data_IF_632138753706
#
_entry.id   IF_632138753706
#
_cell.length_a   1.000
_cell.length_b   1.000
_cell.length_c   1.000
_cell.angle_alpha   90.00
_cell.angle_beta   90.00
_cell.angle_gamma   90.00
#
_symmetry.space_group_name_H-M   'P 1'
#
loop_
_entity.id
_entity.type
_entity.pdbx_description
1 polymer ?
#
# COMPACT_ATOMS: atom_id res chain seq x y z
N UNK A 1 5.10 -2.45 -37.67
CA UNK A 1 4.78 -1.09 -36.87
C UNK A 1 4.45 -0.29 -38.29
N UNK A 2 3.98 0.76 -38.85
CA UNK A 2 4.19 1.45 -39.74
C UNK A 2 5.66 2.64 -39.12
N UNK A 3 6.28 2.87 -39.88
CA UNK A 3 6.76 4.28 -39.12
C UNK A 3 6.06 5.59 -38.86
N UNK A 4 4.72 5.92 -39.02
CA UNK A 4 3.99 6.97 -38.32
C UNK A 4 3.71 6.36 -37.32
N UNK A 5 3.13 5.16 -36.71
CA UNK A 5 2.51 4.81 -35.76
C UNK A 5 4.05 4.89 -34.69
N UNK A 6 5.30 4.29 -35.51
CA UNK A 6 6.61 4.58 -34.12
C UNK A 6 6.57 5.80 -33.65
N UNK A 7 6.71 7.20 -34.84
CA UNK A 7 6.64 8.51 -34.63
C UNK A 7 5.67 9.06 -34.11
N UNK A 8 4.45 8.90 -33.75
CA UNK A 8 3.30 9.04 -32.86
C UNK A 8 3.89 8.34 -31.73
N UNK A 9 4.25 7.41 -31.56
CA UNK A 9 4.65 6.69 -30.25
C UNK A 9 5.90 7.61 -29.31
N UNK A 10 6.48 7.33 -30.30
CA UNK A 10 7.67 8.92 -29.77
C UNK A 10 7.34 10.28 -29.54
N UNK A 11 6.19 11.03 -30.26
CA UNK A 11 6.06 12.31 -29.59
C UNK A 11 4.81 12.51 -28.78
N UNK A 12 4.53 11.18 -28.60
CA UNK A 12 3.67 11.11 -27.32
C UNK A 12 4.40 10.73 -26.10
N UNK A 13 5.58 10.18 -26.34
CA UNK A 13 6.75 9.48 -25.25
C UNK A 13 7.35 10.76 -24.88
N UNK A 14 7.28 11.83 -25.64
CA UNK A 14 8.03 13.03 -25.75
C UNK A 14 7.43 14.26 -24.86
N UNK A 15 6.23 14.41 -25.20
CA UNK A 15 5.20 15.27 -24.57
C UNK A 15 5.27 14.44 -22.92
N UNK A 16 4.52 13.66 -22.62
CA UNK A 16 4.15 12.81 -21.52
C UNK A 16 5.15 12.21 -20.52
N UNK A 17 5.94 12.09 -21.34
CA UNK A 17 7.37 11.35 -20.05
C UNK A 17 8.11 12.81 -19.31
N UNK A 18 7.53 12.93 -18.06
CA UNK A 18 7.91 13.91 -16.86
C UNK A 18 9.05 13.66 -17.11
N UNK A 19 10.06 14.50 -17.45
CA UNK A 19 12.02 14.19 -17.84
C UNK A 19 12.18 14.84 -16.58
N UNK A 20 12.71 13.46 -14.92
CA UNK A 20 13.16 14.21 -13.83
C UNK A 20 12.13 14.48 -12.99
N UNK A 21 10.75 13.39 -13.39
CA UNK A 21 10.08 13.13 -12.08
C UNK A 21 9.29 11.72 -12.17
N UNK A 22 8.70 11.33 -10.67
CA UNK A 22 8.21 9.95 -10.94
C UNK A 22 7.07 9.71 -11.85
N UNK A 23 7.08 8.79 -13.16
CA UNK A 23 5.95 8.53 -13.82
C UNK A 23 4.56 8.02 -12.64
N UNK A 24 4.89 6.61 -12.09
CA UNK A 24 3.84 5.79 -11.48
C UNK A 24 3.47 6.79 -10.29
N UNK A 25 1.79 6.63 -10.28
CA UNK A 25 1.60 7.26 -9.07
C UNK A 25 1.99 6.61 -7.56
N UNK A 26 1.92 4.64 -7.70
CA UNK A 26 1.72 3.89 -7.11
C UNK A 26 2.89 4.27 -6.27
N UNK A 27 2.56 3.40 -5.16
CA UNK A 27 3.75 3.09 -3.76
C UNK A 27 3.90 1.22 -4.26
N UNK A 28 5.40 0.92 -3.51
CA UNK A 28 5.61 -0.37 -3.50
C UNK A 28 4.90 -1.41 -5.24
N UNK A 29 5.01 -0.98 -6.32
CA UNK A 29 3.95 -1.23 -7.89
C UNK A 29 4.43 -2.80 -8.03
N UNK A 30 5.56 -3.14 -7.08
CA UNK A 30 6.46 -4.71 -7.46
C UNK A 30 6.82 -5.49 -6.18
N UNK A 31 5.85 -4.84 -5.23
CA UNK A 31 5.88 -5.65 -4.00
C UNK A 31 6.97 -5.99 -3.52
N UNK A 32 8.43 -5.00 -3.68
CA UNK A 32 9.82 -5.27 -2.89
C UNK A 32 9.77 -4.66 -1.93
N UNK A 33 8.95 -3.60 -1.13
CA UNK A 33 8.79 -3.39 0.38
C UNK A 33 8.32 -3.74 1.05
N UNK A 34 8.37 -4.61 2.18
CA UNK A 34 7.43 -5.48 3.28
C UNK A 34 7.69 -5.09 4.69
N UNK A 35 8.08 -4.20 4.84
CA UNK A 35 8.70 -3.60 6.28
C UNK A 35 7.29 -4.44 7.48
N UNK A 36 6.41 -4.38 7.08
CA UNK A 36 4.98 -4.85 7.95
C UNK A 36 5.25 -6.83 7.81
N UNK A 37 6.07 -7.47 7.25
CA UNK A 37 6.30 -8.82 7.02
C UNK A 37 5.73 -9.12 5.74
N UNK A 38 6.22 -10.18 4.94
CA UNK A 38 6.11 -11.00 3.86
C UNK A 38 5.19 -11.67 3.76
N UNK A 39 4.55 -11.73 4.73
CA UNK A 39 3.06 -12.48 4.84
C UNK A 39 2.09 -12.24 6.13
N UNK A 40 0.97 -11.92 5.89
CA UNK A 40 -0.29 -11.42 6.52
C UNK A 40 -1.48 -12.82 6.14
N UNK A 41 -2.02 -12.75 7.42
CA UNK A 41 -3.54 -13.35 7.78
C UNK A 41 -4.93 -12.00 6.73
N UNK A 42 -5.49 -12.50 6.34
CA UNK A 42 -6.56 -11.13 6.52
C UNK A 42 -8.35 -12.23 6.38
N UNK A 43 -8.71 -12.42 7.91
CA UNK A 43 -9.76 -12.95 8.09
C UNK A 43 -10.31 -11.85 9.04
N UNK A 44 -11.22 -11.35 8.08
CA UNK A 44 -12.70 -10.51 8.00
C UNK A 44 -12.43 -9.08 9.10
N UNK A 45 -11.22 -8.28 8.91
CA UNK A 45 -10.23 -7.17 9.37
C UNK A 45 -9.93 -6.53 7.83
N UNK A 46 -9.92 -5.26 8.35
CA UNK A 46 -9.73 -4.09 7.39
C UNK A 46 -8.44 -3.59 8.28
N UNK A 47 -7.72 -3.63 7.34
CA UNK A 47 -5.36 -3.56 7.44
C UNK A 47 -4.68 -3.84 7.08
N UNK A 48 -3.91 -2.67 7.17
CA UNK A 48 -2.24 -3.22 6.43
C UNK A 48 -1.48 -4.40 7.29
N UNK A 49 -1.53 -5.27 6.65
CA UNK A 49 -0.99 -6.71 7.02
C UNK A 49 0.44 -7.36 6.89
N UNK A 50 0.57 -7.16 5.21
CA UNK A 50 1.72 -7.31 4.58
C UNK A 50 1.95 -6.69 3.12
N UNK A 51 3.15 -6.43 3.09
CA UNK A 51 3.29 -5.45 1.91
C UNK A 51 3.29 -3.94 1.87
N UNK A 52 4.32 -3.67 2.35
CA UNK A 52 3.83 -1.96 2.44
C UNK A 52 2.99 -1.02 1.46
N UNK A 53 1.92 -0.33 1.76
CA UNK A 53 0.66 0.74 1.58
C UNK A 53 -0.74 -0.16 0.59
N UNK A 54 -0.52 -1.50 0.46
CA UNK A 54 -1.81 -1.91 0.23
C UNK A 54 -2.57 -2.85 1.00
N UNK A 55 -3.65 -2.28 1.42
CA UNK A 55 -4.49 -2.33 2.41
C UNK A 55 -5.96 -3.89 2.07
N UNK A 56 -6.10 -4.28 2.85
CA UNK A 56 -7.40 -5.27 2.89
C UNK A 56 -8.29 -5.07 3.41
N UNK A 57 -9.76 -4.93 2.92
CA UNK A 57 -10.53 -4.91 3.23
C UNK A 57 -11.63 -6.25 3.09
N UNK A 58 -12.06 -7.41 4.00
CA UNK A 58 -12.35 -8.62 4.09
C UNK A 58 -13.39 -8.41 4.66
N UNK A 59 -14.74 -8.11 4.14
CA UNK A 59 -15.85 -8.35 4.69
C UNK A 59 -16.90 -9.74 4.43
N UNK A 60 -16.19 -10.56 4.08
CA UNK A 60 -16.61 -12.17 3.91
C UNK A 60 -16.07 -13.33 5.08
N UNK A 61 -16.88 -14.41 4.84
CA UNK A 61 -16.16 -15.59 5.54
C UNK A 61 -14.60 -15.91 5.48
N UNK A 62 -14.07 -15.85 3.71
CA UNK A 62 -13.09 -16.09 3.64
C UNK A 62 -11.97 -15.67 4.06
N UNK A 63 -10.93 -16.74 4.53
CA UNK A 63 -9.79 -16.26 4.71
C UNK A 63 -8.51 -16.20 3.71
N UNK A 64 -8.20 -14.67 3.43
CA UNK A 64 -6.41 -15.43 2.90
C UNK A 64 -5.39 -14.60 3.44
N UNK A 65 -4.22 -15.02 2.84
CA UNK A 65 -2.99 -14.45 3.21
C UNK A 65 -2.59 -14.01 2.31
N UNK A 66 -1.99 -12.67 2.39
CA UNK A 66 -1.16 -11.79 1.38
C UNK A 66 0.31 -12.02 1.18
N UNK A 67 1.30 -12.36 0.53
CA UNK A 67 2.44 -12.96 0.30
C UNK A 67 3.09 -12.32 -0.43
N UNK A 68 4.25 -12.22 -0.19
CA UNK A 68 5.86 -11.66 -1.43
C UNK A 68 5.76 -12.73 -1.81
N UNK A 69 5.63 -13.30 -3.16
CA UNK A 69 6.20 -14.25 -3.89
C UNK A 69 6.40 -13.83 -5.00
N UNK A 70 7.14 -14.77 -5.41
CA UNK A 70 8.40 -15.25 -6.85
C UNK A 70 7.95 -15.63 -7.70
N UNK A 71 6.61 -15.88 -7.97
CA UNK A 71 6.08 -16.18 -8.91
C UNK A 71 5.81 -14.89 -9.43
N UNK A 72 6.43 -14.84 -11.12
CA UNK A 72 6.27 -13.04 -11.94
C UNK A 72 5.92 -13.57 -12.40
N UNK A 73 5.81 -12.55 -13.71
CA UNK A 73 5.40 -12.82 -15.77
C UNK A 73 7.12 -12.95 -16.04
N UNK A 74 7.43 -14.04 -16.47
CA UNK A 74 8.72 -13.96 -17.38
C UNK A 74 9.27 -12.99 -17.86
N UNK A 75 10.54 -13.10 -17.99
CA UNK A 75 11.07 -11.77 -18.61
C UNK A 75 10.89 -10.54 -18.71
N UNK A 76 10.28 -10.15 -17.75
CA UNK A 76 9.48 -8.51 -17.53
C UNK A 76 10.12 -7.96 -16.44
N UNK A 77 11.06 -8.34 -15.73
CA UNK A 77 11.99 -7.93 -14.79
C UNK A 77 11.84 -7.21 -13.40
N UNK A 78 10.81 -8.39 -13.20
CA UNK A 78 9.74 -8.10 -11.98
C UNK A 78 10.38 -9.55 -11.22
N UNK A 79 11.02 -9.08 -10.07
CA UNK A 79 11.53 -9.89 -8.81
C UNK A 79 10.17 -10.58 -7.82
N UNK A 80 9.02 -9.60 -7.61
CA UNK A 80 8.04 -10.15 -7.12
C UNK A 80 6.77 -10.01 -7.26
N UNK A 81 5.64 -10.30 -6.28
CA UNK A 81 4.78 -10.08 -6.81
C UNK A 81 3.63 -10.06 -5.45
N UNK A 82 2.45 -9.68 -5.56
CA UNK A 82 1.47 -9.43 -4.50
C UNK A 82 0.68 -10.67 -4.77
N UNK A 83 0.69 -11.73 -3.59
CA UNK A 83 -0.12 -13.05 -4.44
C UNK A 83 -1.30 -13.10 -2.73
N UNK A 84 -2.25 -13.05 -3.43
CA UNK A 84 -3.44 -13.04 -2.24
C UNK A 84 -4.10 -14.64 -2.68
N UNK A 85 -4.17 -15.36 -1.44
CA UNK A 85 -3.93 -17.08 -1.35
C UNK A 85 -4.71 -17.64 -0.46
N UNK A 86 -6.02 -17.72 -1.30
CA UNK A 86 -7.43 -18.60 -0.34
C UNK A 86 -7.46 -19.63 0.76
N UNK A 87 -7.22 -19.39 1.60
CA UNK A 87 -6.99 -20.36 2.47
C UNK A 87 -8.35 -20.77 3.15
N UNK A 88 -9.64 -20.38 3.22
CA UNK A 88 -10.66 -20.35 2.99
C UNK A 88 -11.51 -20.05 2.56
N UNK A 89 -12.51 -20.27 1.31
CA UNK A 89 -13.54 -20.11 0.53
C UNK A 89 -14.73 -19.60 1.55
N UNK A 90 -14.87 -18.68 0.55
CA UNK A 90 -16.48 -18.08 0.35
C UNK A 90 -17.57 -18.67 -0.67
N UNK A 91 -18.14 -19.25 -0.73
CA UNK A 91 -18.55 -19.48 -1.68
C UNK A 91 -19.91 -19.07 -2.22
N UNK A 92 -20.81 -18.76 -1.77
CA UNK A 92 -21.97 -18.00 -1.30
C UNK A 92 -22.32 -16.75 -1.00
N UNK A 93 -21.31 -15.57 -1.53
CA UNK A 93 -21.29 -14.15 -0.91
C UNK A 93 -22.82 -13.69 -0.46
N UNK A 94 -22.85 -13.12 0.41
CA UNK A 94 -24.29 -12.35 1.17
C UNK A 94 -24.18 -10.54 0.18
N UNK A 95 -25.49 -10.23 0.74
CA UNK A 95 -25.53 -8.99 -0.63
C UNK A 95 -24.67 -7.81 -0.11
N UNK A 96 -24.59 -7.56 1.11
CA UNK A 96 -23.38 -6.66 1.35
C UNK A 96 -22.17 -6.76 1.98
N UNK A 97 -21.55 -8.58 1.05
CA UNK A 97 -19.92 -8.94 1.03
C UNK A 97 -18.77 -7.99 0.49
N UNK A 98 -18.25 -7.80 0.65
CA UNK A 98 -16.98 -6.92 -0.25
C UNK A 98 -15.30 -7.90 0.02
N UNK A 99 -14.34 -7.77 -0.63
CA UNK A 99 -13.20 -8.16 -0.90
C UNK A 99 -12.50 -7.33 -1.44
N UNK A 100 -11.80 -6.58 -0.36
CA UNK A 100 -11.46 -4.82 -1.19
C UNK A 100 -10.09 -5.20 -1.37
N UNK A 101 -8.59 -5.27 -2.44
CA UNK A 101 -7.40 -4.86 -2.29
C UNK A 101 -7.00 -3.15 -3.04
N UNK A 102 -7.14 -2.54 -2.14
CA UNK A 102 -6.66 -0.77 -2.34
C UNK A 102 -5.34 -0.52 -1.88
N UNK A 103 -4.95 0.69 -2.72
CA UNK A 103 -4.11 1.71 -2.32
C UNK A 103 -4.05 3.41 -2.20
N UNK A 104 -4.18 3.56 -0.96
CA UNK A 104 -5.02 5.24 -1.23
C UNK A 104 -3.95 5.82 -1.39
N UNK A 105 -4.14 7.36 -1.85
CA UNK A 105 -3.57 8.08 -2.34
C UNK A 105 -3.62 9.71 -1.65
N UNK A 106 -2.60 10.43 -1.10
CA UNK A 106 -3.07 11.78 -0.86
C UNK A 106 -3.11 12.66 -1.62
N UNK A 107 -4.34 13.58 -1.30
CA UNK A 107 -4.80 14.45 -2.10
C UNK A 107 -3.84 15.62 -2.52
N UNK A 108 -2.44 15.94 -1.74
CA UNK A 108 -1.16 16.42 -2.31
C UNK A 108 -0.35 16.28 -3.61
N UNK A 109 -0.68 14.52 -3.30
CA UNK A 109 0.24 13.55 -4.56
C UNK A 109 -0.76 13.98 -5.96
N UNK A 110 -1.63 14.00 -5.91
CA UNK A 110 -3.00 14.19 -6.74
C UNK A 110 -3.27 15.45 -7.60
N UNK A 111 -2.29 16.46 -7.45
CA UNK A 111 -3.23 17.92 -7.76
C UNK A 111 -2.66 17.50 -9.48
N UNK A 112 -1.61 17.26 -9.77
CA UNK A 112 -1.10 17.26 -11.24
C UNK A 112 -2.21 16.57 -12.37
N UNK A 113 -3.00 15.80 -11.46
CA UNK A 113 -4.42 15.16 -12.43
C UNK A 113 -5.50 16.57 -12.53
N UNK A 114 -5.16 17.77 -12.24
CA UNK A 114 -5.65 19.07 -12.15
C UNK A 114 -7.60 18.68 -12.17
N UNK A 115 -7.98 17.56 -11.62
CA UNK A 115 -9.19 17.10 -11.25
C UNK A 115 -10.45 18.49 -11.09
N UNK A 116 -11.35 18.48 -11.53
CA UNK A 116 -12.38 19.62 -11.05
C UNK A 116 -11.72 20.80 -11.89
N UNK A 117 -11.08 20.75 -13.13
CA UNK A 117 -11.15 21.59 -13.68
C UNK A 117 -11.32 21.15 -14.95
N UNK A 118 -11.77 22.18 -16.12
CA UNK A 118 -11.68 22.04 -17.56
C UNK A 118 -10.43 20.89 -18.04
N UNK A 119 -9.29 21.05 -16.87
CA UNK A 119 -8.27 20.64 -18.01
C UNK A 119 -7.61 19.11 -17.11
N UNK A 120 -8.79 18.36 -16.48
CA UNK A 120 -8.26 17.27 -15.61
C UNK A 120 -7.24 16.81 -16.54
N UNK A 121 -6.72 15.84 -16.36
CA UNK A 121 -5.77 15.00 -17.14
C UNK A 121 -6.47 13.68 -16.90
N UNK A 122 -6.28 12.88 -18.32
CA UNK A 122 -6.65 11.61 -18.60
C UNK A 122 -5.58 10.67 -18.03
N UNK A 123 -5.58 9.96 -17.72
CA UNK A 123 -4.63 8.80 -16.88
C UNK A 123 -4.77 7.54 -17.54
N UNK A 124 -3.97 6.27 -17.11
CA UNK A 124 -3.60 4.96 -17.41
C UNK A 124 -3.22 4.09 -16.56
N UNK A 125 -4.09 3.31 -16.12
CA UNK A 125 -3.42 2.59 -15.46
C UNK A 125 -3.50 0.99 -15.72
N UNK A 126 -2.17 0.39 -15.85
CA UNK A 126 -1.62 -0.83 -15.78
C UNK A 126 -0.94 -2.00 -15.16
N UNK A 127 -0.72 -2.88 -15.27
CA UNK A 127 -0.32 -4.16 -14.41
C UNK A 127 -0.25 -5.75 -15.14
N UNK A 128 0.58 -6.24 -14.38
CA UNK A 128 0.30 -7.53 -14.86
C UNK A 128 -0.74 -8.35 -13.78
N UNK A 129 -1.31 -9.26 -14.27
CA UNK A 129 -2.15 -10.10 -13.62
C UNK A 129 -2.22 -11.97 -14.32
N UNK A 130 -2.60 -12.75 -12.79
CA UNK A 130 -2.41 -13.78 -13.32
C UNK A 130 -3.82 -14.80 -11.49
N UNK A 131 -4.89 -14.97 -12.45
CA UNK A 131 -5.33 -15.22 -11.59
C UNK A 131 -6.06 -16.83 -12.02
N UNK A 132 -6.70 -17.86 -11.49
CA UNK A 132 -6.95 -18.79 -11.73
C UNK A 132 -8.70 -18.46 -12.15
N UNK A 133 -9.40 -17.68 -11.24
CA UNK A 133 -9.97 -16.94 -11.79
C UNK A 133 -10.70 -16.23 -12.82
N UNK A 134 -10.64 -17.43 -14.36
CA UNK A 134 -11.17 -16.22 -15.19
C UNK A 134 -12.32 -15.47 -15.32
N UNK A 135 -12.61 -14.52 -16.18
CA UNK A 135 -13.78 -13.57 -16.45
C UNK A 135 -13.84 -12.26 -15.95
N UNK A 136 -14.82 -11.87 -15.70
CA UNK A 136 -14.70 -10.09 -15.50
C UNK A 136 -13.99 -9.74 -14.14
N UNK A 137 -13.54 -9.00 -14.17
CA UNK A 137 -12.98 -8.16 -12.89
C UNK A 137 -12.83 -6.87 -13.23
N UNK A 138 -13.18 -5.93 -11.86
CA UNK A 138 -13.24 -4.66 -12.04
C UNK A 138 -12.30 -4.01 -10.95
N UNK A 139 -11.26 -2.71 -11.49
CA UNK A 139 -10.76 -1.79 -10.88
C UNK A 139 -11.80 -0.76 -10.76
N UNK A 140 -11.95 -0.31 -9.87
CA UNK A 140 -12.77 1.45 -9.15
C UNK A 140 -11.49 2.36 -8.33
N UNK A 141 -11.83 3.48 -9.12
CA UNK A 141 -11.07 4.53 -8.82
C UNK A 141 -12.11 5.54 -7.72
N UNK A 142 -11.69 5.91 -6.35
CA UNK A 142 -13.01 5.91 -5.83
C UNK A 142 -12.25 7.66 -5.30
N UNK A 143 -12.66 8.56 -5.61
CA UNK A 143 -12.55 9.80 -5.10
C UNK A 143 -13.42 9.94 -3.40
N UNK A 144 -12.75 9.86 -2.41
CA UNK A 144 -13.17 10.09 -1.42
C UNK A 144 -13.78 11.24 -0.88
N UNK A 145 -12.90 12.79 -1.06
CA UNK A 145 -13.39 14.37 -1.04
C UNK A 145 -14.70 14.15 -1.14
N UNK A 146 -14.81 14.16 -2.88
CA UNK A 146 -16.31 14.38 -3.44
C UNK A 146 -17.11 13.32 -3.50
N UNK A 147 -16.85 12.16 -2.76
CA UNK A 147 -17.59 10.96 -3.13
C UNK A 147 -18.56 10.51 -4.57
N UNK A 148 -17.09 10.36 -5.69
CA UNK A 148 -17.25 10.01 -6.93
C UNK A 148 -16.39 8.70 -7.23
N UNK A 149 -17.12 8.29 -8.15
CA UNK A 149 -15.93 6.40 -8.64
C UNK A 149 -16.05 6.67 -10.31
N UNK A 150 -15.18 6.18 -10.51
CA UNK A 150 -15.15 5.26 -11.78
C UNK A 150 -14.49 4.07 -11.57
N UNK A 151 -15.07 3.20 -12.39
CA UNK A 151 -15.18 1.27 -12.66
C UNK A 151 -14.70 1.17 -13.91
N UNK A 152 -13.53 0.52 -14.08
CA UNK A 152 -13.42 -0.17 -15.24
C UNK A 152 -13.25 -1.74 -15.06
N UNK A 153 -13.76 -2.16 -16.51
CA UNK A 153 -13.70 -3.64 -16.36
C UNK A 153 -12.37 -4.56 -17.23
N UNK A 154 -12.01 -5.25 -16.62
CA UNK A 154 -10.64 -6.12 -17.26
C UNK A 154 -10.82 -7.26 -17.44
N UNK A 155 -10.42 -8.14 -18.08
CA UNK A 155 -11.07 -9.52 -18.14
C UNK A 155 -9.60 -10.35 -17.91
N UNK A 156 -9.53 -11.82 -17.32
CA UNK A 156 -8.41 -12.52 -17.05
C UNK A 156 -9.20 -13.75 -17.78
N UNK A 157 -8.36 -13.29 -19.39
CA UNK A 157 -9.10 -14.49 -20.61
C UNK A 157 -8.44 -15.97 -20.13
N UNK A 158 -7.48 -16.19 -19.57
CA UNK A 158 -6.91 -17.54 -19.10
C UNK A 158 -6.21 -17.75 -17.94
N UNK A 159 -6.92 -18.65 -17.16
CA UNK A 159 -6.45 -19.14 -15.91
C UNK A 159 -4.93 -19.38 -15.50
N UNK A 160 -4.84 -18.90 -14.59
CA UNK A 160 -3.47 -19.13 -14.35
C UNK A 160 -1.97 -18.50 -15.64
N UNK A 161 -2.52 -17.97 -15.70
CA UNK A 161 -1.69 -17.13 -16.76
C UNK A 161 -1.33 -16.01 -16.95
N UNK A 162 -0.60 -15.13 -17.05
CA UNK A 162 0.24 -13.73 -16.67
C UNK A 162 -0.48 -13.24 -17.93
N UNK A 163 -1.32 -12.03 -17.66
CA UNK A 163 -1.69 -10.85 -18.43
C UNK A 163 -1.14 -9.64 -18.25
N UNK A 164 -0.83 -8.86 -19.33
CA UNK A 164 -0.92 -7.34 -18.60
C UNK A 164 -2.07 -6.79 -19.60
N UNK A 165 -2.31 -5.67 -18.49
CA UNK A 165 -3.79 -4.78 -18.62
C UNK A 165 -3.24 -3.56 -18.53
N UNK A 166 -4.03 -2.92 -19.68
CA UNK A 166 -3.78 -1.64 -19.91
C UNK A 166 -5.14 -0.79 -19.90
N UNK A 167 -5.88 -0.07 -18.89
CA UNK A 167 -6.92 0.80 -18.61
C UNK A 167 -6.51 1.91 -18.63
N UNK A 168 -7.08 2.87 -20.02
CA UNK A 168 -7.34 4.08 -19.79
C UNK A 168 -8.54 4.93 -18.69
N UNK A 169 -8.19 5.97 -17.99
CA UNK A 169 -8.95 6.60 -17.42
C UNK A 169 -9.08 7.96 -17.83
N UNK A 170 -10.27 8.38 -17.72
CA UNK A 170 -10.87 9.70 -18.53
C UNK A 170 -10.17 10.32 -16.98
N UNK A 171 -10.09 12.29 -17.44
CA UNK A 171 -10.21 12.86 -16.31
C UNK A 171 -11.77 13.41 -16.02
N UNK A 172 -11.23 13.39 -14.61
CA UNK A 172 -12.52 13.83 -14.27
C UNK A 172 -12.70 15.47 -13.60
N UNK A 173 -13.71 16.36 -14.71
CA UNK A 173 -14.01 17.70 -14.61
C UNK A 173 -14.79 18.25 -13.33
N UNK A 174 -15.25 17.48 -12.44
CA UNK A 174 -16.19 17.93 -11.11
C UNK A 174 -15.64 17.50 -10.11
N UNK A 175 -15.34 18.44 -8.90
CA UNK A 175 -15.23 18.00 -7.89
C UNK A 175 -13.52 17.95 -7.26
N UNK A 176 -13.01 18.64 -6.95
CA UNK A 176 -11.22 18.91 -7.00
C UNK A 176 -10.69 17.97 -5.80
N UNK A 177 -9.59 17.23 -5.39
CA UNK A 177 -9.27 16.83 -4.76
C UNK A 177 -8.95 18.22 -3.70
N UNK A 178 -8.65 17.71 -2.55
CA UNK A 178 -8.02 18.77 -1.51
C UNK A 178 -6.55 18.48 -1.91
N UNK A 179 -5.40 19.59 -1.05
CA UNK A 179 -4.15 19.69 -1.34
C UNK A 179 -3.78 19.67 0.13
N UNK A 180 -3.99 17.77 0.69
CA UNK A 180 -3.75 18.13 2.09
C UNK A 180 -2.97 16.23 1.76
N UNK A 181 -2.49 15.66 3.34
CA UNK A 181 -2.08 14.31 3.46
C UNK A 181 -3.38 13.61 4.18
N UNK A 182 -4.41 13.95 3.64
CA UNK A 182 -5.78 13.25 3.64
C UNK A 182 -5.86 12.18 2.43
N UNK A 183 -6.85 11.02 2.87
CA UNK A 183 -6.98 10.05 1.59
C UNK A 183 -7.66 11.02 1.03
N UNK A 184 -7.12 11.19 -0.70
CA UNK A 184 -8.29 11.65 -1.34
C UNK A 184 -8.27 10.75 -2.72
N UNK A 185 -8.17 9.60 -2.49
CA UNK A 185 -8.30 8.63 -4.14
C UNK A 185 -8.05 7.21 -3.52
N UNK A 186 -8.95 6.71 -3.60
CA UNK A 186 -8.45 4.51 -3.40
C UNK A 186 -8.33 4.14 -4.79
N UNK A 187 -7.56 3.50 -5.26
CA UNK A 187 -7.44 2.40 -6.55
C UNK A 187 -7.62 0.93 -5.89
N UNK A 188 -8.46 0.65 -6.36
CA UNK A 188 -9.46 -1.09 -5.40
C UNK A 188 -9.42 -1.88 -6.80
N UNK A 189 -8.80 -2.92 -6.48
CA UNK A 189 -9.12 -4.41 -7.48
C UNK A 189 -10.35 -4.98 -5.65
N UNK A 190 -11.53 -4.94 -6.77
CA UNK A 190 -12.39 -5.61 -6.33
C UNK A 190 -12.06 -7.09 -6.54
N UNK A 191 -12.16 -8.16 -5.54
CA UNK A 191 -11.84 -9.88 -6.30
C UNK A 191 -13.26 -10.65 -5.90
N UNK A 192 -14.37 -9.67 -4.56
CA UNK A 192 -15.58 -10.38 -4.11
C UNK A 192 -16.31 -9.02 -4.31
N UNK A 193 -17.61 -9.58 -4.55
CA UNK A 193 -18.20 -8.35 -3.93
C UNK A 193 -19.96 -9.07 -4.24
N UNK A 194 -20.58 -8.84 -3.45
CA UNK A 194 -22.17 -9.13 -3.04
C UNK A 194 -23.02 -7.83 -3.82
N UNK A 195 -24.31 -8.48 -3.62
CA UNK A 195 -25.40 -7.70 -4.64
C UNK A 195 -25.69 -6.47 -4.39
N UNK A 196 -25.65 -6.19 -3.16
CA UNK A 196 -25.17 -4.68 -3.34
C UNK A 196 -24.10 -3.74 -3.79
N UNK A 197 -23.41 -4.36 -4.65
CA UNK A 197 -22.77 -3.66 -5.11
C UNK A 197 -22.96 -4.18 -6.80
N UNK A 198 -23.00 -5.51 -7.06
CA UNK A 198 -23.28 -5.95 -8.51
C UNK A 198 -24.41 -5.71 -9.20
N UNK A 199 -25.68 -4.88 -8.43
CA UNK A 199 -26.83 -5.24 -9.21
C UNK A 199 -27.34 -3.87 -10.14
N UNK A 200 -26.53 -3.02 -10.10
CA UNK A 200 -26.68 -2.11 -11.13
C UNK A 200 -26.17 -2.26 -12.66
N UNK A 201 -26.18 -0.83 -13.20
CA UNK A 201 -25.09 -0.58 -14.14
C UNK A 201 -23.95 -0.49 -13.94
N UNK A 202 -22.78 -0.83 -14.30
CA UNK A 202 -21.25 -0.94 -14.21
C UNK A 202 -21.46 0.97 -14.40
N UNK A 203 -20.90 1.70 -12.96
CA UNK A 203 -20.29 3.36 -13.90
C UNK A 203 -18.80 3.15 -14.43
N UNK A 204 -19.18 3.66 -15.55
CA UNK A 204 -17.87 3.61 -16.59
C UNK A 204 -17.13 4.84 -16.47
N UNK A 205 -17.85 5.84 -16.23
CA UNK A 205 -17.56 7.42 -16.47
C UNK A 205 -17.55 7.73 -14.54
N UNK A 206 -16.83 9.26 -14.58
CA UNK A 206 -16.61 9.77 -13.63
C UNK A 206 -18.63 10.00 -13.03
N UNK A 207 -18.43 9.84 -11.79
CA UNK A 207 -20.11 10.09 -11.63
C UNK A 207 -20.04 9.78 -10.03
N UNK A 208 -21.37 10.37 -9.14
CA UNK A 208 -21.20 10.33 -7.58
C UNK A 208 -21.46 8.70 -7.58
N UNK A 209 -20.82 8.12 -6.18
CA UNK A 209 -21.31 6.98 -5.94
C UNK A 209 -22.33 6.00 -5.96
N UNK A 210 -22.82 4.98 -6.27
CA UNK A 210 -23.54 4.25 -6.37
C UNK A 210 -23.13 2.94 -6.37
N UNK A 211 -23.55 2.25 -4.91
CA UNK A 211 -22.94 1.33 -4.86
C UNK A 211 -23.37 -0.15 -5.35
N UNK A 212 -24.37 -0.21 -6.29
CA UNK A 212 -25.25 -0.98 -6.94
C UNK A 212 -24.44 -0.87 -7.96
N UNK A 213 -23.36 -0.10 -8.68
CA UNK A 213 -22.74 0.38 -9.71
C UNK A 213 -21.06 -0.06 -9.98
N UNK A 214 -20.59 -0.49 -8.32
CA UNK A 214 -19.19 -0.86 -7.95
C UNK A 214 -18.34 -1.67 -8.51
N UNK A 215 -18.90 -2.70 -9.18
CA UNK A 215 -18.63 -3.92 -9.37
C UNK A 215 -19.29 -5.09 -10.33
N UNK A 216 -20.18 -4.02 -10.88
CA UNK A 216 -21.09 -5.40 -11.72
C UNK A 216 -20.62 -6.22 -12.82
N UNK A 217 -20.90 -7.54 -12.85
CA UNK A 217 -20.17 -8.17 -13.55
C UNK A 217 -19.02 -9.08 -13.12
N UNK A 218 -18.26 -8.50 -12.08
CA UNK A 218 -16.93 -8.77 -11.18
C UNK A 218 -17.64 -10.66 -10.86
N UNK A 219 -16.51 -11.33 -10.99
CA UNK A 219 -16.44 -12.75 -10.76
C UNK A 219 -15.85 -13.18 -9.41
N UNK A 220 -16.18 -14.05 -8.60
CA UNK A 220 -15.89 -13.91 -6.84
C UNK A 220 -14.41 -14.85 -6.94
N UNK A 221 -13.11 -14.17 -6.83
CA UNK A 221 -11.91 -15.15 -6.27
C UNK A 221 -11.98 -15.97 -5.40
N UNK A 222 -13.52 -15.64 -4.16
CA UNK A 222 -12.93 -16.42 -2.77
C UNK A 222 -13.36 -17.49 -2.68
N UNK A 223 -14.15 -18.41 -4.45
CA UNK A 223 -14.91 -18.73 -4.06
C UNK A 223 -14.33 -20.59 -3.94
N UNK A 224 -12.98 -20.37 -4.15
CA UNK A 224 -12.21 -21.57 -3.60
C UNK A 224 -11.23 -21.35 -3.56
N UNK A 225 -10.83 -22.27 -2.86
CA UNK A 225 -9.20 -22.32 -2.05
C UNK A 225 -8.18 -22.39 -3.05
N UNK A 226 -7.95 -22.83 -4.68
CA UNK A 226 -7.12 -22.86 -5.52
C UNK A 226 -7.06 -21.75 -6.28
N UNK A 227 -8.08 -20.70 -5.96
CA UNK A 227 -8.19 -19.36 -6.31
C UNK A 227 -7.14 -18.23 -6.14
N UNK A 228 -6.32 -18.20 -6.60
CA UNK A 228 -4.41 -18.04 -6.31
C UNK A 228 -5.09 -16.17 -7.41
N UNK A 229 -4.96 -15.10 -6.89
CA UNK A 229 -4.48 -14.21 -7.61
C UNK A 229 -3.00 -13.20 -7.07
N UNK A 230 -2.55 -12.64 -8.32
CA UNK A 230 -1.64 -12.34 -8.33
C UNK A 230 -1.60 -11.14 -9.16
N UNK A 231 -0.33 -10.34 -8.38
CA UNK A 231 -0.41 -8.96 -8.77
C UNK A 231 0.82 -7.89 -8.81
N UNK A 232 1.75 -7.38 -10.35
CA UNK A 232 2.59 -6.39 -9.90
C UNK A 232 2.61 -5.62 -11.06
N UNK A 233 4.15 -5.47 -10.85
CA UNK A 233 4.16 -4.08 -11.98
C UNK A 233 3.18 -3.00 -12.41
N UNK A 234 2.23 -2.65 -11.69
CA UNK A 234 1.40 -1.65 -11.51
C UNK A 234 1.82 -0.53 -11.85
N UNK A 235 1.39 0.25 -12.71
CA UNK A 235 2.12 1.58 -13.48
C UNK A 235 0.35 2.97 -13.41
N UNK A 236 0.36 3.39 -13.12
CA UNK A 236 -0.50 4.21 -13.13
C UNK A 236 -0.34 5.56 -13.76
N UNK A 237 0.10 6.30 -14.32
CA UNK A 237 0.56 7.52 -15.19
C UNK A 237 0.06 8.56 -15.91
N UNK A 238 -0.18 9.73 -16.13
CA UNK A 238 -0.67 10.86 -16.98
C UNK A 238 -0.38 9.92 -18.22
N UNK A 239 -1.36 10.29 -18.89
CA UNK A 239 -2.06 9.81 -20.61
C UNK A 239 -2.74 8.58 -20.67
N UNK A 240 -3.13 8.70 -22.14
CA UNK A 240 -4.30 7.79 -22.73
C UNK A 240 -3.35 6.19 -22.59
N UNK A 241 -1.82 6.33 -22.98
CA UNK A 241 -1.09 5.32 -23.68
C UNK A 241 -0.06 5.12 -22.33
N UNK A 242 -0.27 3.44 -21.95
CA UNK A 242 0.74 3.00 -20.63
C UNK A 242 2.20 3.12 -21.65
N UNK A 243 3.26 3.52 -20.90
CA UNK A 243 4.34 3.61 -21.11
C UNK A 243 5.36 2.17 -20.39
N UNK A 244 6.54 2.25 -20.92
CA UNK A 244 7.11 1.19 -20.26
C UNK A 244 7.69 1.29 -19.02
N UNK A 245 7.60 -0.08 -17.62
CA UNK A 245 7.49 -0.04 -16.48
C UNK A 245 8.45 0.80 -15.86
N UNK A 246 7.99 1.91 -14.44
CA UNK A 246 9.25 2.62 -13.95
C UNK A 246 9.74 1.97 -13.15
N UNK A 247 10.70 1.52 -13.39
CA UNK A 247 11.76 0.59 -12.31
C UNK A 247 12.64 1.39 -11.24
N UNK A 248 11.98 1.49 -10.47
CA UNK A 248 12.68 2.72 -9.11
C UNK A 248 13.63 1.80 -8.57
N UNK A 249 14.83 2.24 -7.84
CA UNK A 249 15.50 1.41 -7.15
C UNK A 249 14.70 1.10 -5.74
N UNK A 250 15.28 0.34 -5.04
CA UNK A 250 14.98 -0.59 -3.53
C UNK A 250 14.80 0.99 -2.60
N UNK A 251 15.73 1.47 -2.44
CA UNK A 251 15.84 2.49 -1.42
C UNK A 251 14.75 3.55 -1.92
N UNK A 252 14.72 4.02 -2.79
CA UNK A 252 13.47 4.71 -3.59
C UNK A 252 12.59 4.62 -2.83
N UNK A 253 11.76 3.38 -3.40
CA UNK A 253 10.47 2.96 -2.84
C UNK A 253 10.39 2.62 -1.31
N UNK A 254 11.72 2.38 -0.86
CA UNK A 254 11.60 1.98 0.54
C UNK A 254 11.79 3.41 1.74
N UNK A 255 11.98 4.41 0.84
CA UNK A 255 11.55 5.84 1.34
C UNK A 255 10.64 6.16 1.43
N UNK A 256 9.59 5.72 0.32
CA UNK A 256 8.61 6.20 -0.07
C UNK A 256 7.34 5.36 1.00
N UNK A 257 7.90 4.21 0.89
CA UNK A 257 6.54 3.28 2.25
C UNK A 257 7.16 3.75 3.36
N UNK A 258 8.03 4.52 3.89
CA UNK A 258 8.83 5.11 5.11
C UNK A 258 8.07 5.81 5.56
N UNK A 259 7.89 6.62 4.74
CA UNK A 259 6.93 7.86 4.78
C UNK A 259 5.67 7.72 5.46
N UNK A 260 5.03 6.29 5.39
CA UNK A 260 3.82 5.55 5.91
C UNK A 260 4.29 5.20 7.73
N UNK A 261 4.67 4.00 7.06
CA UNK A 261 5.33 3.16 8.13
C UNK A 261 6.87 2.44 8.45
N UNK A 262 7.32 2.66 9.54
CA UNK A 262 8.49 2.53 9.65
C UNK A 262 8.81 1.19 10.30
N UNK A 263 9.51 0.13 9.92
CA UNK A 263 9.91 -0.84 10.99
C UNK A 263 11.31 -1.36 10.76
N UNK A 264 12.13 -1.01 11.55
CA UNK A 264 13.58 -1.55 11.43
C UNK A 264 13.81 -2.79 11.21
N UNK A 265 12.78 -4.25 11.10
CA UNK A 265 13.09 -5.14 11.50
C UNK A 265 12.68 -5.74 9.53
N UNK A 266 13.53 -5.47 9.21
CA UNK A 266 13.50 -6.21 7.33
C UNK A 266 14.14 -7.63 7.59
N UNK A 267 13.00 -8.50 7.42
CA UNK A 267 13.51 -9.92 7.02
C UNK A 267 14.30 -11.18 8.12
N UNK A 268 14.25 -10.60 9.66
CA UNK A 268 14.53 -11.98 10.54
C UNK A 268 13.47 -11.58 11.72
N UNK A 269 13.27 -12.87 12.29
CA UNK A 269 12.12 -12.94 12.81
C UNK A 269 12.17 -12.36 14.14
N UNK A 270 11.13 -11.00 15.00
CA UNK A 270 11.04 -10.17 15.58
C UNK A 270 12.48 -9.75 15.90
N UNK A 271 13.66 -9.86 15.57
CA UNK A 271 15.27 -8.91 15.91
C UNK A 271 15.18 -7.92 15.40
N UNK A 272 14.73 -6.82 16.59
CA UNK A 272 14.81 -5.27 16.12
C UNK A 272 16.57 -5.25 16.16
N UNK A 273 16.80 -4.60 15.18
CA UNK A 273 18.26 -4.18 14.73
C UNK A 273 19.12 -3.20 14.22
N UNK A 274 17.87 -2.26 13.91
CA UNK A 274 17.82 -0.71 13.22
C UNK A 274 18.14 0.39 14.74
N UNK A 275 18.57 1.41 14.50
CA UNK A 275 19.01 3.01 14.65
C UNK A 275 19.10 3.10 16.73
N UNK A 276 20.51 2.60 17.26
CA UNK A 276 20.36 2.50 18.85
C UNK A 276 20.64 4.00 19.53
N UNK A 277 20.16 4.28 20.49
CA UNK A 277 20.20 4.89 21.32
C UNK A 277 21.22 4.59 22.07
N UNK A 278 22.30 5.30 22.71
CA UNK A 278 22.82 5.47 24.18
C UNK A 278 21.82 6.45 25.14
N UNK A 279 21.32 5.86 26.07
CA UNK A 279 21.24 6.32 27.21
C UNK A 279 21.80 6.57 28.40
N UNK A 280 21.92 7.99 28.52
CA UNK A 280 22.55 8.17 30.31
C UNK A 280 21.06 8.12 31.15
N UNK A 281 21.13 7.13 32.17
CA UNK A 281 20.43 7.00 33.05
C UNK A 281 20.71 8.04 34.64
N UNK A 282 20.29 8.73 34.69
CA UNK A 282 20.22 9.83 35.60
C UNK A 282 19.12 9.39 37.01
N UNK A 283 19.32 9.10 37.98
CA UNK A 283 18.97 8.44 39.11
C UNK A 283 17.91 7.34 38.49
N UNK A 284 16.36 7.56 38.13
CA UNK A 284 15.56 6.52 37.87
C UNK A 284 15.10 7.32 36.14
N UNK A 285 15.64 8.33 36.02
CA UNK A 285 15.28 8.52 34.37
C UNK A 285 15.79 8.29 33.06
N UNK A 286 15.93 8.52 32.37
CA UNK A 286 16.42 8.11 30.56
C UNK A 286 15.68 9.20 29.86
N UNK A 287 16.77 9.58 28.97
CA UNK A 287 16.14 10.81 27.69
C UNK A 287 16.88 10.22 26.34
N UNK A 288 16.25 10.58 25.25
CA UNK A 288 16.75 10.15 24.25
C UNK A 288 15.83 10.76 23.04
N UNK A 289 16.59 11.28 22.11
CA UNK A 289 15.92 11.57 20.90
C UNK A 289 16.12 11.19 19.46
N UNK A 290 15.05 11.00 18.80
CA UNK A 290 15.15 10.15 17.62
C UNK A 290 14.57 10.99 16.93
N UNK A 291 15.25 10.87 14.46
CA UNK A 291 14.76 11.50 13.66
C UNK A 291 14.42 10.11 13.12
N UNK A 292 13.22 10.09 12.01
CA UNK A 292 12.94 9.36 11.52
C UNK A 292 13.67 9.26 9.56
N UNK A 293 13.74 8.10 9.18
CA UNK A 293 14.69 8.12 8.46
C UNK A 293 14.18 8.92 7.12
N UNK A 294 12.89 9.20 6.85
CA UNK A 294 11.87 10.58 6.15
C UNK A 294 10.98 10.76 7.02
N UNK A 295 10.35 12.06 6.61
CA UNK A 295 9.52 12.92 6.96
C UNK A 295 8.14 11.74 6.86
N UNK A 296 7.44 11.79 8.01
CA UNK A 296 6.17 10.75 8.18
C UNK A 296 5.42 11.84 7.42
N UNK A 297 4.25 11.04 6.76
CA UNK A 297 3.48 11.82 6.27
C UNK A 297 2.29 12.51 7.51
N UNK A 298 2.28 12.09 8.58
CA UNK A 298 1.71 12.59 9.56
C UNK A 298 2.03 12.64 10.67
N UNK A 299 2.22 13.01 12.11
CA UNK A 299 2.43 12.26 13.26
C UNK A 299 2.07 10.93 13.19
N UNK A 300 3.24 10.33 13.30
CA UNK A 300 2.89 8.70 13.61
C UNK A 300 2.63 8.35 15.09
N UNK A 301 1.80 7.29 15.03
CA UNK A 301 2.01 6.77 16.24
C UNK A 301 3.47 5.70 17.07
N UNK A 302 3.95 5.79 17.50
CA UNK A 302 5.43 5.08 17.73
C UNK A 302 5.61 4.22 18.86
N UNK A 303 6.02 3.20 18.72
CA UNK A 303 6.18 1.91 19.92
C UNK A 303 7.58 2.04 19.95
N UNK A 304 8.32 2.14 21.55
CA UNK A 304 9.63 1.98 21.55
C UNK A 304 9.78 0.22 22.24
N UNK A 305 11.19 -0.35 21.62
CA UNK A 305 11.17 -1.45 21.87
C UNK A 305 12.36 -1.73 22.66
N UNK A 306 12.79 -2.83 23.00
CA UNK A 306 14.17 -2.91 23.11
C UNK A 306 14.81 -3.47 22.28
N UNK A 307 15.78 -3.11 22.12
CA UNK A 307 16.79 -3.77 20.69
C UNK A 307 16.75 -5.42 20.96
N UNK A 308 16.22 -6.06 19.74
CA UNK A 308 15.90 -7.70 19.48
C UNK A 308 14.67 -7.97 20.87
N UNK A 309 13.95 -6.99 21.06
CA UNK A 309 12.96 -7.38 21.99
C UNK A 309 11.62 -7.42 20.76
N UNK A 310 10.68 -8.00 21.35
CA UNK A 310 9.09 -7.91 20.66
C UNK A 310 8.37 -7.30 21.82
N UNK A 311 8.66 -7.18 23.10
CA UNK A 311 7.42 -6.43 24.09
C UNK A 311 8.04 -4.89 24.24
N UNK A 312 6.96 -4.22 23.50
CA UNK A 312 6.84 -3.03 23.75
C UNK A 312 7.12 -2.05 25.25
N UNK A 313 7.68 -1.01 24.95
CA UNK A 313 7.66 -0.65 26.14
C UNK A 313 9.43 -0.97 26.99
N UNK A 314 9.93 -1.98 26.83
CA UNK A 314 11.47 -2.07 27.15
C UNK A 314 12.12 -1.36 26.58
N UNK A 315 13.34 -0.98 27.15
CA UNK A 315 14.74 -0.91 26.63
C UNK A 315 15.94 -1.79 26.90
N UNK A 316 16.71 -1.89 26.62
CA UNK A 316 17.77 -3.65 26.93
C UNK A 316 19.04 -2.48 27.52
N UNK A 317 19.55 -3.30 28.26
CA UNK A 317 20.85 -3.00 29.02
C UNK A 317 22.15 -3.82 27.89
N UNK A 318 22.71 -2.88 27.59
CA UNK A 318 23.81 -3.05 25.94
C UNK A 318 24.91 -3.80 26.77
N UNK A 319 25.19 -4.17 27.98
CA UNK A 319 26.34 -5.13 28.57
C UNK A 319 25.32 -6.47 28.80
N UNK A 320 24.65 -6.30 29.56
CA UNK A 320 24.11 -8.00 29.75
C UNK A 320 22.81 -8.16 28.94
N UNK A 321 22.06 -7.56 27.37
CA UNK A 321 21.25 -7.96 26.80
C UNK A 321 19.58 -8.35 27.65
N UNK A 322 19.59 -7.74 29.20
CA UNK A 322 18.77 -7.77 29.81
C UNK A 322 17.74 -6.69 29.53
N UNK A 323 16.12 -6.64 29.32
CA UNK A 323 15.20 -6.20 29.03
C UNK A 323 14.76 -5.27 30.14
N UNK A 324 14.43 -4.04 30.33
CA UNK A 324 14.03 -3.29 31.75
C UNK A 324 13.17 -2.22 31.12
N UNK A 325 12.47 -1.80 32.00
CA UNK A 325 10.75 -0.82 31.95
C UNK A 325 10.21 -1.66 31.94
N UNK A 326 9.00 -1.12 30.79
CA UNK A 326 7.94 -2.18 30.72
C UNK A 326 6.73 -0.65 30.54
N UNK A 327 7.21 0.69 29.91
CA UNK A 327 6.29 2.17 30.33
C UNK A 327 7.40 2.76 29.53
N UNK A 328 7.91 2.56 28.86
CA UNK A 328 8.47 3.44 27.49
C UNK A 328 8.01 4.07 26.67
N UNK A 329 7.48 5.48 26.69
CA UNK A 329 6.44 5.99 25.76
C UNK A 329 7.20 6.85 25.12
N UNK A 330 6.88 7.32 23.66
CA UNK A 330 7.49 8.17 22.90
C UNK A 330 6.86 9.50 23.48
N UNK A 331 7.09 10.79 23.27
CA UNK A 331 6.88 12.29 23.64
C UNK A 331 7.34 13.36 22.41
N UNK A 332 6.72 13.88 22.35
CA UNK A 332 7.12 15.04 21.21
C UNK A 332 7.29 15.09 19.99
N UNK A 333 6.13 14.49 19.68
CA UNK A 333 6.21 13.43 18.78
C UNK A 333 5.74 14.09 17.09
N UNK A 334 7.10 13.85 16.06
CA UNK A 334 6.42 14.84 15.09
C UNK A 334 6.46 14.34 14.19
N UNK A 335 6.00 14.77 12.60
CA UNK A 335 6.49 13.73 11.28
C UNK A 335 7.93 13.95 11.03
N UNK A 336 9.31 14.41 11.85
CA UNK A 336 10.64 14.14 11.54
C UNK A 336 10.94 13.22 12.78
N UNK A 337 10.68 13.28 13.67
CA UNK A 337 11.15 12.40 14.68
C UNK A 337 10.22 12.91 16.17
N UNK A 338 10.92 12.19 17.04
CA UNK A 338 10.20 12.29 18.64
C UNK A 338 11.16 12.29 19.49
N UNK A 339 11.27 12.86 20.62
CA UNK A 339 11.28 12.77 22.00
C UNK A 339 11.20 11.38 22.52
N UNK A 340 11.58 11.15 23.78
CA UNK A 340 11.44 10.04 24.74
C UNK A 340 12.01 10.90 26.12
N UNK A 341 10.98 10.79 27.18
CA UNK A 341 11.27 10.94 28.64
C UNK A 341 10.60 10.01 29.40
N UNK A 342 10.99 9.12 29.97
CA UNK A 342 10.43 7.96 31.30
C UNK A 342 11.47 7.96 32.42
N UNK A 343 10.76 8.16 33.24
CA UNK A 343 11.45 7.42 35.08
C UNK A 343 10.78 5.51 34.14
N UNK A 344 12.08 4.71 33.99
CA UNK A 344 11.45 3.88 34.11
C UNK A 344 12.06 2.49 35.25
N UNK A 345 11.42 1.63 35.33
CA UNK A 345 11.87 0.36 36.21
C UNK A 345 12.97 0.06 35.93
N UNK A 346 14.04 -0.93 37.00
CA UNK A 346 15.14 -1.35 36.81
C UNK A 346 16.18 -0.55 36.02
N UNK A 347 16.23 0.89 35.57
CA UNK A 347 17.40 1.64 35.79
C UNK A 347 18.75 1.77 36.85
N UNK A 348 19.71 1.66 36.53
CA UNK A 348 21.04 1.32 37.53
C UNK A 348 21.52 2.84 37.07
N UNK A 349 22.19 3.61 37.29
CA UNK A 349 23.35 4.72 37.34
C UNK A 349 24.70 3.99 36.95
N UNK A 350 25.22 4.34 35.60
CA UNK A 350 26.49 3.60 35.36
C UNK A 350 26.49 2.63 34.22
N UNK A 351 24.56 1.87 33.46
CA UNK A 351 24.65 1.12 33.04
C UNK A 351 24.73 2.02 31.43
N UNK A 352 24.57 1.47 30.12
CA UNK A 352 24.29 2.06 28.78
C UNK A 352 22.78 1.21 28.78
N UNK A 353 21.85 2.03 27.84
CA UNK A 353 20.42 1.12 27.66
C UNK A 353 20.78 1.40 25.53
N UNK A 354 20.04 0.68 25.26
CA UNK A 354 19.94 0.59 23.51
C UNK A 354 18.30 0.42 23.72
N UNK A 355 17.44 0.88 22.55
CA UNK A 355 16.20 0.61 22.70
C UNK A 355 16.17 1.06 20.75
N UNK A 356 14.89 0.43 19.90
CA UNK A 356 14.79 0.96 18.52
C UNK A 356 12.94 1.61 19.01
N UNK A 357 12.51 1.11 17.43
CA UNK A 357 11.05 1.66 17.66
C UNK A 357 10.10 1.76 16.17
N UNK A 358 9.09 1.34 16.21
CA UNK A 358 7.92 1.09 15.09
C UNK A 358 7.54 3.10 14.78
N UNK A 359 7.22 3.20 13.87
CA UNK A 359 6.92 4.25 13.85
C UNK A 359 5.31 3.92 12.59
N UNK A 360 3.72 4.28 12.77
CA UNK A 360 3.22 4.31 12.15
C UNK A 360 2.44 5.19 11.87
N UNK A 361 2.13 5.92 10.60
CA UNK A 361 1.38 7.21 10.17
C UNK A 361 0.40 6.75 9.38
N UNK A 362 -0.37 5.32 8.88
CA UNK A 362 -0.91 5.20 8.39
C UNK A 362 -2.33 4.98 8.92
N UNK A 363 -3.48 5.50 8.07
CA UNK A 363 -4.59 5.37 8.52
C UNK A 363 -5.50 4.26 7.72
#
# INVERSE_FOLDING_TARGET
MTKAAELAKMGEVLTNSQIGGRRNMFFNPKALVAQRGTTSIAAGTAGYGALDRYRINNGSTAVTNTIQATTVPTGQGFSNSIHLDVTTADTSLTSGVQFLFTQRFEGQDLQHLKKGTSSAETTVLSFWVRSAKSGTHIVELFDTDNSRHINKAYTVSSADTWEHKEITIEGDTTGAFTNDVNTSLEVTWHLAAGSNFTSGTLQTSWGSRTDANRAVGQVNVLDSTDNNFYLTGIQWELGSQATPFEHRSLGEELALCQRYYYDPNVGTSGTLDGNLILVEAFGTGCVGAFQFPVTMRSTPTVSIFGRKDTEAGKIRVTNTGAYVGGSAVATNIGPSGFGFVASLSGLSSDEVYDCTYKADAEL
#
